data_IF_014792813502
#
_entry.id   IF_014792813502
#
_cell.length_a   1.000
_cell.length_b   1.000
_cell.length_c   1.000
_cell.angle_alpha   90.00
_cell.angle_beta   90.00
_cell.angle_gamma   90.00
#
_symmetry.space_group_name_H-M   'P 1'
#
loop_
_entity.id
_entity.type
_entity.pdbx_description
1 polymer ?
#
# COMPACT_ATOMS: atom_id res chain seq x y z
N UNK A 1 52.18 15.89 26.43
CA UNK A 1 50.79 15.51 26.31
C UNK A 1 50.76 14.62 27.51
N UNK A 2 49.43 15.34 28.53
CA UNK A 2 49.37 13.81 30.16
C UNK A 2 49.24 12.63 29.57
N UNK A 3 49.37 11.63 29.98
CA UNK A 3 49.21 10.47 29.83
C UNK A 3 47.56 10.13 30.80
N UNK A 4 47.23 10.97 31.02
CA UNK A 4 45.32 10.76 31.71
C UNK A 4 44.41 10.58 30.29
N UNK A 5 45.08 11.90 29.53
CA UNK A 5 44.02 11.54 28.17
C UNK A 5 44.48 10.90 27.35
N UNK A 6 44.72 9.81 27.04
CA UNK A 6 45.68 8.92 26.21
C UNK A 6 44.54 7.44 26.88
N UNK A 7 44.62 7.30 27.73
CA UNK A 7 43.85 6.66 28.61
C UNK A 7 42.14 6.82 28.49
N UNK A 8 41.95 7.75 28.51
CA UNK A 8 40.27 8.22 28.01
C UNK A 8 39.50 7.91 27.11
N UNK A 9 40.66 8.24 26.13
CA UNK A 9 40.56 8.11 24.32
C UNK A 9 40.12 6.42 24.12
N UNK A 10 41.36 6.20 24.74
CA UNK A 10 41.15 4.52 24.48
C UNK A 10 40.05 3.82 24.96
N UNK A 11 39.45 3.62 26.20
CA UNK A 11 38.08 3.75 26.72
C UNK A 11 36.79 4.29 25.81
N UNK A 12 36.83 5.03 25.39
CA UNK A 12 35.67 5.42 24.85
C UNK A 12 35.71 4.90 23.34
N UNK A 13 36.67 4.64 22.40
CA UNK A 13 37.06 4.33 21.02
C UNK A 13 36.49 2.42 21.28
N UNK A 14 37.06 1.75 22.40
CA UNK A 14 36.83 0.61 22.78
C UNK A 14 35.09 0.81 23.27
N UNK A 15 34.41 0.96 23.56
CA UNK A 15 32.62 1.39 23.88
C UNK A 15 32.14 1.79 22.36
N UNK A 16 32.90 2.69 21.64
CA UNK A 16 32.29 2.73 20.36
C UNK A 16 32.35 1.34 19.74
N UNK A 17 33.42 0.56 19.49
CA UNK A 17 34.01 -0.59 18.79
C UNK A 17 33.30 -1.96 19.52
N UNK A 18 32.97 -2.31 20.57
CA UNK A 18 32.60 -3.05 21.21
C UNK A 18 30.50 -3.32 21.56
N UNK A 19 30.16 -1.88 21.20
CA UNK A 19 28.97 -1.73 21.56
C UNK A 19 28.05 -1.46 20.45
N UNK A 20 28.52 -0.67 19.38
CA UNK A 20 27.79 -0.20 18.12
C UNK A 20 28.14 -1.06 17.36
N UNK A 21 29.30 -1.54 16.89
CA UNK A 21 29.53 -2.05 15.84
C UNK A 21 28.48 -3.41 15.50
N UNK A 22 28.54 -4.54 17.02
CA UNK A 22 27.74 -5.85 17.17
C UNK A 22 26.00 -5.24 16.93
N UNK A 23 25.68 -4.38 17.28
CA UNK A 23 24.47 -4.07 17.43
C UNK A 23 24.28 -3.46 16.00
N UNK A 24 24.79 -2.47 15.05
CA UNK A 24 24.95 -2.83 13.95
C UNK A 24 24.61 -3.20 13.11
N UNK A 25 25.50 -4.73 12.95
CA UNK A 25 25.90 -5.54 12.49
C UNK A 25 24.28 -6.66 12.14
N UNK A 26 23.52 -6.43 13.62
CA UNK A 26 22.12 -7.40 14.50
C UNK A 26 21.16 -6.65 13.80
N UNK A 27 20.78 -5.38 13.21
CA UNK A 27 20.27 -4.70 12.63
C UNK A 27 20.40 -4.71 11.41
N UNK A 28 21.44 -4.68 10.29
CA UNK A 28 21.37 -4.91 9.10
C UNK A 28 21.34 -6.92 8.67
N UNK A 29 21.54 -7.34 9.52
CA UNK A 29 20.71 -8.64 9.89
C UNK A 29 19.23 -8.82 9.34
N UNK A 30 18.54 -8.10 10.35
CA UNK A 30 17.23 -7.53 10.44
C UNK A 30 16.46 -6.56 9.40
N UNK A 31 17.05 -6.16 8.41
CA UNK A 31 16.89 -4.78 7.43
C UNK A 31 16.97 -5.84 5.95
N UNK A 32 17.78 -6.92 6.15
CA UNK A 32 18.11 -7.55 4.60
C UNK A 32 16.71 -8.79 4.18
N UNK A 33 16.16 -8.78 5.34
CA UNK A 33 14.83 -9.78 5.58
C UNK A 33 13.38 -8.80 4.99
N UNK A 34 13.10 -7.82 5.04
CA UNK A 34 12.13 -6.97 4.75
C UNK A 34 12.23 -6.64 3.47
N UNK A 35 11.16 -7.08 2.93
CA UNK A 35 11.46 -6.59 1.05
C UNK A 35 11.03 -4.86 0.92
N UNK A 36 11.80 -4.20 0.20
CA UNK A 36 12.17 -3.09 -0.15
C UNK A 36 13.56 -2.74 -0.25
N UNK A 37 14.47 -2.92 -1.71
CA UNK A 37 15.65 -2.67 -1.23
C UNK A 37 16.46 -1.01 -1.36
N UNK A 38 15.61 -0.34 -1.68
CA UNK A 38 15.87 1.09 -2.16
C UNK A 38 15.14 1.59 -0.27
N UNK A 39 14.12 1.15 -0.06
CA UNK A 39 13.95 2.01 1.15
C UNK A 39 14.92 1.16 2.05
N UNK A 40 15.86 -0.10 2.10
CA UNK A 40 16.42 -0.56 3.49
C UNK A 40 17.39 0.29 3.57
N UNK A 41 18.39 0.95 1.55
CA UNK A 41 19.65 1.67 1.54
C UNK A 41 19.07 3.05 1.69
N UNK A 42 18.09 3.60 2.37
CA UNK A 42 17.85 5.08 2.45
C UNK A 42 17.63 5.35 4.09
N UNK A 43 17.25 4.18 4.71
CA UNK A 43 16.88 3.36 6.17
C UNK A 43 18.35 3.36 6.35
N UNK A 44 19.60 2.64 6.23
CA UNK A 44 21.00 2.52 6.19
C UNK A 44 21.53 3.63 5.86
N UNK A 45 21.45 4.46 5.39
CA UNK A 45 21.98 5.63 5.01
C UNK A 45 21.63 6.85 5.97
N UNK A 46 20.66 6.70 6.65
CA UNK A 46 20.03 7.70 7.24
C UNK A 46 20.08 7.24 8.91
N UNK A 47 20.35 6.10 9.55
CA UNK A 47 20.07 5.28 10.45
C UNK A 47 21.35 5.28 11.34
N UNK A 48 22.57 5.10 10.16
CA UNK A 48 23.82 5.39 10.44
C UNK A 48 24.67 6.02 9.93
N UNK A 49 24.74 6.72 8.64
CA UNK A 49 25.63 8.16 8.13
C UNK A 49 25.45 8.82 9.30
N UNK A 50 24.04 9.62 9.55
CA UNK A 50 23.57 10.65 10.33
C UNK A 50 24.03 10.70 11.83
N UNK A 51 24.08 9.51 12.41
CA UNK A 51 24.43 8.95 13.49
C UNK A 51 25.76 9.55 13.81
N UNK A 52 26.63 8.54 12.82
CA UNK A 52 28.55 8.72 12.76
C UNK A 52 28.86 10.44 12.53
N UNK A 53 27.99 10.50 11.37
CA UNK A 53 28.00 12.04 11.67
C UNK A 53 27.97 13.17 12.54
N UNK A 54 26.98 12.86 13.22
CA UNK A 54 26.94 13.12 14.98
C UNK A 54 27.95 13.39 15.80
N UNK A 55 28.11 11.55 15.88
CA UNK A 55 29.55 11.49 16.69
C UNK A 55 30.95 11.31 15.94
N UNK A 56 31.11 12.30 14.50
CA UNK A 56 32.12 13.00 14.11
C UNK A 56 32.45 14.12 14.79
N UNK A 57 30.92 14.73 14.78
CA UNK A 57 31.08 16.33 14.76
C UNK A 57 31.56 16.47 16.20
N UNK A 58 30.62 15.92 17.04
CA UNK A 58 30.63 15.61 18.69
C UNK A 58 32.46 15.21 19.38
N UNK A 59 32.92 14.66 18.59
CA UNK A 59 34.09 14.40 18.38
C UNK A 59 35.00 15.41 18.02
N UNK A 60 34.70 15.85 17.18
CA UNK A 60 35.37 17.39 16.54
C UNK A 60 34.95 18.32 17.56
N UNK A 61 33.86 18.54 18.29
CA UNK A 61 33.70 19.31 19.55
C UNK A 61 34.71 19.10 20.99
N UNK A 62 35.14 18.10 20.90
CA UNK A 62 35.46 17.67 22.31
C UNK A 62 36.81 17.84 21.82
N UNK A 63 37.46 17.67 20.55
CA UNK A 63 38.86 18.10 20.58
C UNK A 63 38.97 19.69 20.24
N UNK A 64 38.08 20.06 20.00
CA UNK A 64 38.16 22.14 19.52
C UNK A 64 37.36 22.36 20.85
N UNK A 65 38.44 23.09 21.55
CA UNK A 65 38.21 23.76 22.31
C UNK A 65 37.66 25.19 21.81
N UNK A 66 36.26 25.07 21.23
CA UNK A 66 35.96 26.22 21.21
C UNK A 66 34.46 26.80 21.55
N UNK A 67 34.13 27.73 21.43
CA UNK A 67 33.10 29.19 21.94
C UNK A 67 31.75 28.27 22.00
N UNK A 68 30.57 29.33 23.05
CA UNK A 68 29.29 28.83 23.00
C UNK A 68 28.62 28.61 21.79
N UNK A 69 28.70 29.18 20.98
CA UNK A 69 27.85 29.60 19.97
C UNK A 69 28.17 28.06 18.56
N UNK A 70 29.31 27.78 18.88
CA UNK A 70 29.11 25.99 17.93
C UNK A 70 28.04 25.09 18.55
N UNK A 71 27.95 25.10 19.97
CA UNK A 71 26.88 24.07 20.67
C UNK A 71 25.50 24.63 20.24
N UNK A 72 25.21 26.12 19.89
CA UNK A 72 23.96 26.31 19.40
C UNK A 72 23.65 26.14 18.18
N UNK A 73 24.83 26.16 17.20
CA UNK A 73 24.22 25.72 15.83
C UNK A 73 24.30 24.54 15.57
N UNK A 74 25.34 23.58 16.02
CA UNK A 74 25.08 22.04 16.60
C UNK A 74 22.98 21.68 16.69
N UNK A 75 22.83 22.35 18.23
CA UNK A 75 21.40 21.75 18.36
C UNK A 75 20.43 22.10 17.67
N UNK A 76 20.70 23.47 16.94
CA UNK A 76 19.93 23.90 15.56
C UNK A 76 19.77 22.80 14.79
N UNK A 77 20.98 22.53 14.18
CA UNK A 77 21.48 21.62 12.99
C UNK A 77 20.59 20.13 13.55
N UNK A 78 20.88 19.89 14.65
CA UNK A 78 20.15 18.54 15.35
C UNK A 78 18.57 18.76 15.48
N UNK A 79 17.90 20.06 15.56
CA UNK A 79 16.48 20.34 15.20
C UNK A 79 15.73 20.11 14.29
N UNK A 80 16.49 20.34 12.97
CA UNK A 80 16.35 20.89 11.51
C UNK A 80 16.02 19.42 11.34
N UNK A 81 17.23 18.56 11.47
CA UNK A 81 17.26 17.01 11.06
C UNK A 81 16.26 15.99 11.76
N UNK A 82 15.95 16.60 12.81
CA UNK A 82 14.74 16.04 13.69
C UNK A 82 13.22 16.42 13.09
N UNK A 83 13.11 17.49 12.71
CA UNK A 83 12.13 17.89 12.25
C UNK A 83 12.06 16.97 10.72
N UNK A 84 12.70 17.00 9.99
CA UNK A 84 12.99 16.49 8.65
C UNK A 84 12.55 15.28 8.56
N UNK A 85 13.04 14.63 9.18
CA UNK A 85 12.41 13.17 10.11
C UNK A 85 11.23 13.26 10.53
N UNK A 86 10.82 13.43 11.13
CA UNK A 86 9.55 13.57 11.51
C UNK A 86 8.37 14.10 10.19
N UNK A 87 8.77 14.88 9.96
CA UNK A 87 7.78 14.99 8.57
C UNK A 87 8.19 14.24 7.09
N UNK A 88 9.88 13.54 6.99
CA UNK A 88 9.86 12.19 5.83
C UNK A 88 9.20 11.07 6.66
N UNK A 89 8.66 10.73 8.04
CA UNK A 89 7.99 10.11 8.15
C UNK A 89 6.52 9.94 7.80
N UNK A 90 6.16 11.26 8.11
CA UNK A 90 4.70 11.56 7.47
C UNK A 90 4.28 11.27 5.82
N UNK A 91 5.13 11.79 5.63
CA UNK A 91 5.41 12.11 4.21
C UNK A 91 5.31 10.73 3.40
N UNK A 92 5.92 9.55 4.39
CA UNK A 92 6.64 8.47 3.28
C UNK A 92 6.06 7.52 4.17
N UNK A 93 5.19 7.79 4.79
CA UNK A 93 4.57 6.46 5.80
C UNK A 93 3.88 5.99 4.89
N UNK A 94 3.88 4.38 4.49
CA UNK A 94 2.89 3.45 4.20
C UNK A 94 1.27 3.56 4.98
N UNK A 95 0.72 3.78 4.66
CA UNK A 95 -0.72 3.73 5.28
C UNK A 95 -2.02 3.20 4.37
N UNK A 96 -2.85 2.28 4.71
CA UNK A 96 -4.11 1.51 4.06
C UNK A 96 -5.06 1.31 5.07
N UNK A 97 -6.40 1.90 4.64
CA UNK A 97 -7.84 2.28 5.00
C UNK A 97 -8.52 1.80 4.62
N UNK A 98 -9.52 1.33 5.01
CA UNK A 98 -10.57 0.12 4.36
C UNK A 98 -12.02 0.87 5.57
N UNK A 99 -12.86 1.86 4.59
CA UNK A 99 -13.83 2.53 4.85
C UNK A 99 -15.29 1.30 4.65
N UNK A 100 -15.89 0.91 5.10
CA UNK A 100 -16.74 -0.29 5.28
C UNK A 100 -18.69 0.16 5.64
N UNK A 101 -19.54 0.22 4.48
CA UNK A 101 -20.76 0.59 4.86
C UNK A 101 -21.91 -0.33 4.18
N UNK A 102 -23.05 -0.02 5.36
CA UNK A 102 -23.91 -0.83 4.88
C UNK A 102 -25.40 -0.43 4.54
N UNK A 103 -26.08 -1.00 3.99
CA UNK A 103 -27.52 -0.63 3.75
C UNK A 103 -27.72 0.87 3.14
N UNK A 104 -28.48 2.06 3.66
CA UNK A 104 -28.65 3.47 3.30
C UNK A 104 -27.40 4.40 2.76
N UNK A 105 -26.40 3.94 4.07
CA UNK A 105 -25.02 4.20 3.98
C UNK A 105 -24.53 3.84 3.10
N UNK A 106 -24.02 2.73 2.27
CA UNK A 106 -23.82 2.21 1.55
C UNK A 106 -24.19 2.73 0.62
N UNK A 107 -25.62 2.60 0.18
CA UNK A 107 -26.25 2.83 -1.37
C UNK A 107 -26.00 4.41 -1.93
N UNK A 108 -26.19 5.59 -0.71
CA UNK A 108 -25.83 6.52 -0.98
C UNK A 108 -24.40 7.17 -1.07
N UNK A 109 -23.24 6.19 -0.81
CA UNK A 109 -22.13 6.15 -1.16
C UNK A 109 -21.73 5.41 -2.60
N UNK A 110 -22.06 4.55 -2.91
CA UNK A 110 -21.78 4.01 -3.63
C UNK A 110 -22.25 4.56 -5.14
N UNK A 111 -23.63 5.01 -4.95
CA UNK A 111 -24.40 6.01 -6.28
C UNK A 111 -23.60 7.45 -6.68
N UNK A 112 -22.55 7.59 -5.73
CA UNK A 112 -22.08 9.08 -5.58
C UNK A 112 -20.82 8.59 -6.74
N UNK A 113 -20.04 7.20 -6.47
CA UNK A 113 -19.06 6.75 -7.08
C UNK A 113 -19.75 6.22 -8.42
N UNK A 114 -20.83 5.43 -8.72
CA UNK A 114 -21.51 5.07 -9.84
C UNK A 114 -21.92 5.76 -11.11
N UNK A 115 -22.48 7.30 -10.39
CA UNK A 115 -22.46 8.24 -11.32
C UNK A 115 -21.62 8.41 -11.88
N UNK A 116 -20.02 8.82 -11.82
CA UNK A 116 -18.93 8.87 -12.46
C UNK A 116 -18.22 7.85 -13.26
N UNK A 117 -18.83 6.98 -13.00
CA UNK A 117 -18.57 5.49 -13.59
C UNK A 117 -19.28 4.58 -14.54
N UNK A 118 -19.49 4.59 -15.78
CA UNK A 118 -20.39 3.92 -16.60
C UNK A 118 -19.79 2.64 -16.77
N UNK A 119 -18.84 1.92 -16.29
CA UNK A 119 -19.00 0.31 -15.97
C UNK A 119 -19.28 0.20 -15.04
N UNK A 120 -19.60 0.55 -14.03
CA UNK A 120 -20.12 0.19 -12.45
C UNK A 120 -21.72 0.44 -12.60
N UNK A 121 -22.37 -0.74 -12.36
CA UNK A 121 -23.30 -0.70 -11.95
C UNK A 121 -24.75 0.39 -11.89
N UNK A 122 -25.12 1.15 -11.95
CA UNK A 122 -25.91 1.68 -10.87
C UNK A 122 -26.86 1.00 -10.24
N UNK A 123 -27.43 1.39 -9.42
CA UNK A 123 -28.49 0.82 -8.30
C UNK A 123 -29.69 0.05 -8.66
N UNK A 124 -30.21 1.39 -9.77
CA UNK A 124 -31.29 0.35 -10.15
C UNK A 124 -30.61 -0.93 -11.60
N UNK A 125 -29.73 -0.91 -11.45
CA UNK A 125 -29.54 -2.14 -12.35
C UNK A 125 -28.92 -3.39 -11.89
N UNK A 126 -29.09 -3.33 -10.74
CA UNK A 126 -28.59 -3.90 -9.71
C UNK A 126 -29.49 -4.94 -9.30
N UNK A 127 -31.13 -4.75 -9.74
CA UNK A 127 -32.23 -5.74 -9.72
C UNK A 127 -32.87 -5.30 -7.85
N UNK A 128 -32.69 -6.43 -7.19
CA UNK A 128 -33.67 -5.76 -5.35
C UNK A 128 -32.87 -7.05 -4.44
N UNK A 129 -31.72 -6.11 -4.20
CA UNK A 129 -30.70 -7.18 -3.32
C UNK A 129 -31.04 -6.76 -1.73
N UNK A 130 -31.08 -7.89 -0.92
CA UNK A 130 -31.79 -8.31 0.30
C UNK A 130 -30.70 -7.17 1.12
N UNK A 131 -29.30 -7.20 0.56
CA UNK A 131 -28.25 -6.56 1.39
C UNK A 131 -27.53 -5.67 0.33
N UNK A 132 -26.78 -4.58 0.91
CA UNK A 132 -25.74 -4.09 0.30
C UNK A 132 -24.71 -3.69 1.09
N UNK A 133 -23.62 -3.84 0.83
CA UNK A 133 -21.98 -3.34 1.74
C UNK A 133 -21.31 -2.51 0.29
N UNK A 134 -20.95 -2.02 0.88
CA UNK A 134 -20.23 -0.82 -0.11
C UNK A 134 -18.57 -0.58 0.73
N UNK A 135 -17.25 -1.16 -0.07
CA UNK A 135 -16.32 -1.06 0.73
C UNK A 135 -15.33 -0.28 -0.22
N UNK A 136 -14.57 0.94 0.82
CA UNK A 136 -13.55 1.91 -0.12
C UNK A 136 -12.43 1.28 0.56
N UNK A 137 -11.35 0.80 -0.18
CA UNK A 137 -9.84 0.52 0.22
C UNK A 137 -9.17 1.47 -0.57
N UNK A 138 -7.88 2.65 0.57
CA UNK A 138 -7.33 3.26 -0.03
C UNK A 138 -5.79 2.95 0.60
N UNK A 139 -4.87 3.31 -0.02
CA UNK A 139 -3.63 2.48 0.03
C UNK A 139 -3.01 4.06 -0.29
N UNK A 140 -1.62 4.42 0.04
CA UNK A 140 -0.64 5.03 0.04
C UNK A 140 0.27 5.07 0.25
N UNK A 141 1.28 5.29 -0.77
CA UNK A 141 2.57 5.30 -0.57
C UNK A 141 3.76 5.91 -1.22
N UNK A 142 3.76 7.13 -0.59
CA UNK A 142 4.09 8.39 -0.32
C UNK A 142 3.82 9.47 -1.56
N UNK A 143 4.00 9.08 -2.95
CA UNK A 143 2.91 10.19 -4.07
C UNK A 143 2.04 8.67 -4.89
N UNK A 144 2.34 7.59 -4.21
CA UNK A 144 1.71 6.86 -4.91
C UNK A 144 0.40 6.48 -4.60
N UNK A 145 -1.03 6.10 -5.43
CA UNK A 145 -1.73 6.30 -4.68
C UNK A 145 -3.00 5.48 -5.56
N UNK A 146 -3.42 4.06 -4.44
CA UNK A 146 -4.15 3.33 -4.69
C UNK A 146 -5.30 3.24 -4.05
N UNK A 147 -6.43 3.05 -5.13
CA UNK A 147 -8.14 3.22 -4.59
C UNK A 147 -8.56 2.10 -5.19
N UNK A 148 -9.20 0.90 -4.36
CA UNK A 148 -10.31 0.23 -4.90
C UNK A 148 -11.73 0.34 -4.31
N UNK A 149 -12.67 0.20 -5.14
CA UNK A 149 -14.00 0.18 -4.60
C UNK A 149 -14.74 -0.71 -4.75
N UNK A 150 -15.63 -1.49 -3.83
CA UNK A 150 -15.96 -3.11 -3.86
C UNK A 150 -17.66 -2.76 -3.34
N UNK A 151 -18.56 -2.92 -4.18
CA UNK A 151 -19.73 -3.18 -4.30
C UNK A 151 -20.29 -4.27 -4.14
N UNK A 152 -20.79 -4.91 -2.86
CA UNK A 152 -21.35 -6.27 -2.85
C UNK A 152 -23.10 -6.76 -2.42
N UNK A 153 -23.24 -7.20 -3.05
CA UNK A 153 -25.00 -6.94 -3.05
C UNK A 153 -25.61 -8.59 -2.70
N UNK A 154 -26.21 -8.69 -1.83
CA UNK A 154 -26.35 -10.12 -1.62
C UNK A 154 -28.21 -10.23 -1.66
N UNK A 155 -28.49 -11.57 -2.62
CA UNK A 155 -29.85 -11.74 -3.45
C UNK A 155 -30.28 -12.83 -2.57
N UNK A 156 -31.99 -12.79 -2.97
CA UNK A 156 -32.44 -13.79 -2.78
C UNK A 156 -32.41 -14.90 -3.71
N UNK A 157 -32.54 -16.30 -3.58
CA UNK A 157 -32.06 -17.14 -5.23
C UNK A 157 -32.92 -16.94 -6.20
N UNK A 158 -33.80 -16.30 -6.24
CA UNK A 158 -34.81 -15.86 -7.49
C UNK A 158 -34.02 -14.54 -8.62
N UNK A 159 -33.49 -14.21 -7.39
CA UNK A 159 -33.15 -12.60 -7.75
C UNK A 159 -31.68 -12.94 -8.24
N UNK A 160 -30.71 -13.59 -7.70
CA UNK A 160 -29.76 -14.01 -7.69
C UNK A 160 -29.73 -14.66 -8.94
N UNK A 161 -29.92 -15.78 -9.67
CA UNK A 161 -30.32 -16.61 -10.93
C UNK A 161 -30.73 -15.50 -11.79
N UNK A 162 -31.73 -14.75 -11.71
CA UNK A 162 -31.87 -13.25 -12.97
C UNK A 162 -30.62 -12.30 -12.96
N UNK A 163 -30.02 -11.70 -12.01
CA UNK A 163 -29.06 -11.32 -12.07
C UNK A 163 -27.85 -11.94 -12.64
N UNK A 164 -27.77 -12.80 -12.15
CA UNK A 164 -26.66 -13.44 -12.90
C UNK A 164 -26.53 -13.45 -14.28
N UNK A 165 -27.66 -13.78 -15.02
CA UNK A 165 -27.88 -14.27 -16.57
C UNK A 165 -27.41 -12.88 -16.90
N UNK A 166 -28.15 -11.55 -16.35
CA UNK A 166 -27.59 -10.42 -16.49
C UNK A 166 -26.67 -9.90 -17.01
N UNK A 167 -25.83 -10.61 -16.18
CA UNK A 167 -24.20 -10.05 -16.24
C UNK A 167 -23.65 -10.60 -17.08
N UNK A 168 -24.13 -11.81 -18.07
CA UNK A 168 -23.49 -11.68 -19.14
C UNK A 168 -23.96 -11.17 -20.53
N UNK A 169 -25.40 -10.49 -20.39
CA UNK A 169 -25.60 -9.89 -21.16
C UNK A 169 -25.27 -8.27 -21.43
N UNK A 170 -24.74 -7.99 -19.84
CA UNK A 170 -24.89 -6.52 -19.44
C UNK A 170 -23.14 -6.47 -20.14
N UNK A 171 -21.76 -7.47 -19.63
CA UNK A 171 -20.92 -7.32 -19.48
C UNK A 171 -20.35 -8.11 -20.76
N UNK A 172 -18.96 -7.52 -21.07
CA UNK A 172 -18.25 -8.37 -21.85
C UNK A 172 -16.81 -8.61 -21.12
N UNK A 173 -16.82 -10.08 -20.77
CA UNK A 173 -15.72 -10.23 -19.83
C UNK A 173 -14.55 -10.72 -20.53
N UNK A 174 -13.40 -10.53 -19.86
CA UNK A 174 -12.02 -10.93 -20.93
C UNK A 174 -11.91 -12.35 -21.09
N UNK A 175 -11.53 -12.78 -22.34
CA UNK A 175 -11.34 -14.29 -22.64
C UNK A 175 -10.55 -14.94 -22.76
N UNK A 176 -9.21 -14.28 -23.01
CA UNK A 176 -8.08 -14.41 -23.42
C UNK A 176 -6.81 -14.25 -22.45
N UNK A 177 -5.78 -15.20 -22.39
CA UNK A 177 -5.06 -14.45 -21.09
C UNK A 177 -4.16 -13.13 -21.41
N UNK A 178 -4.65 -12.48 -20.40
CA UNK A 178 -3.98 -10.91 -20.22
C UNK A 178 -2.16 -10.85 -20.23
N UNK A 179 -1.72 -10.90 -22.13
CA UNK A 179 -0.68 -10.49 -21.89
C UNK A 179 -0.02 -9.46 -22.42
N UNK A 180 0.84 -8.50 -21.53
CA UNK A 180 1.12 -7.06 -22.13
C UNK A 180 2.71 -7.49 -21.67
N UNK A 181 3.69 -6.38 -22.08
CA UNK A 181 5.29 -6.33 -21.86
C UNK A 181 5.84 -6.69 -20.60
N UNK A 182 4.93 -6.45 -19.39
CA UNK A 182 4.74 -6.96 -18.08
C UNK A 182 3.76 -7.97 -17.11
N UNK A 183 2.76 -7.97 -18.14
CA UNK A 183 1.70 -8.81 -17.34
C UNK A 183 1.84 -10.10 -18.02
N UNK A 184 1.08 -11.19 -17.42
CA UNK A 184 1.18 -12.58 -17.83
C UNK A 184 -0.15 -13.61 -16.70
N UNK A 185 -1.40 -12.42 -16.52
CA UNK A 185 -2.49 -13.23 -15.89
C UNK A 185 -3.53 -13.88 -15.97
N UNK A 186 -4.47 -14.68 -16.00
CA UNK A 186 -5.65 -15.37 -16.25
C UNK A 186 -6.53 -14.27 -15.70
N UNK A 187 -7.68 -14.03 -17.04
CA UNK A 187 -8.31 -13.04 -16.24
C UNK A 187 -9.54 -13.45 -15.66
N UNK A 188 -9.41 -14.74 -15.10
CA UNK A 188 -10.70 -15.62 -14.16
C UNK A 188 -9.72 -16.16 -12.79
N UNK A 189 -9.86 -15.43 -11.20
CA UNK A 189 -9.33 -15.90 -10.28
C UNK A 189 -10.90 -16.35 -9.41
N UNK A 190 -10.17 -17.37 -8.30
CA UNK A 190 -11.20 -18.18 -7.51
C UNK A 190 -10.68 -17.68 -5.88
N UNK A 191 -12.00 -17.21 -5.43
CA UNK A 191 -11.26 -16.60 -4.15
C UNK A 191 -12.11 -16.74 -3.20
N UNK A 192 -11.77 -17.28 -1.91
CA UNK A 192 -12.89 -17.89 -0.91
C UNK A 192 -14.44 -18.41 -1.46
N UNK A 193 -14.58 -19.20 -2.77
CA UNK A 193 -15.85 -19.60 -3.12
C UNK A 193 -16.32 -18.63 -4.38
N UNK A 194 -15.79 -17.55 -4.16
CA UNK A 194 -15.86 -16.63 -5.30
C UNK A 194 -15.67 -16.67 -6.79
N UNK A 195 -16.39 -16.71 -7.48
CA UNK A 195 -15.53 -16.84 -9.25
C UNK A 195 -15.27 -15.00 -9.68
N UNK A 196 -13.86 -14.78 -9.68
CA UNK A 196 -13.91 -13.23 -10.17
C UNK A 196 -13.70 -13.53 -11.68
N UNK A 197 -14.15 -12.30 -12.43
CA UNK A 197 -14.29 -11.91 -13.70
C UNK A 197 -13.23 -10.73 -14.41
N UNK A 198 -12.86 -10.39 -14.59
CA UNK A 198 -12.08 -9.37 -15.51
C UNK A 198 -13.07 -8.99 -16.56
N UNK A 199 -13.67 -7.66 -16.79
CA UNK A 199 -14.27 -6.97 -17.34
C UNK A 199 -12.88 -6.75 -18.82
N UNK A 200 -13.63 -7.32 -20.15
CA UNK A 200 -12.92 -6.77 -21.73
C UNK A 200 -12.49 -5.45 -21.49
N UNK A 201 -10.99 -5.61 -21.25
CA UNK A 201 -9.97 -4.17 -21.55
C UNK A 201 -9.97 -4.21 -23.21
N UNK A 202 -10.16 -4.43 -24.19
CA UNK A 202 -10.15 -4.01 -25.62
C UNK A 202 -11.61 -3.55 -25.71
N UNK A 203 -12.88 -3.94 -25.24
CA UNK A 203 -14.35 -3.44 -25.88
C UNK A 203 -14.56 -2.21 -24.59
N UNK A 204 -14.02 -2.31 -23.31
CA UNK A 204 -14.37 -0.72 -22.89
C UNK A 204 -13.03 -0.14 -22.68
N UNK A 205 -12.45 0.16 -23.48
CA UNK A 205 -10.74 0.92 -23.36
C UNK A 205 -10.10 1.08 -22.11
N UNK A 206 -9.98 -0.19 -21.27
CA UNK A 206 -9.44 -0.20 -19.94
C UNK A 206 -8.01 0.43 -19.83
N UNK A 207 -7.69 1.56 -18.89
CA UNK A 207 -6.32 1.52 -19.03
C UNK A 207 -5.13 0.51 -18.15
N UNK A 208 -5.07 -1.10 -18.60
CA UNK A 208 -4.48 -1.70 -17.69
C UNK A 208 -3.03 -1.42 -17.45
N UNK A 209 -2.73 -2.00 -16.42
CA UNK A 209 -3.06 -2.43 -15.31
C UNK A 209 -3.72 -1.34 -13.98
N UNK A 210 -3.25 -0.18 -14.51
CA UNK A 210 -3.68 1.00 -14.18
C UNK A 210 -5.43 1.52 -13.81
N UNK A 211 -6.08 1.17 -14.47
CA UNK A 211 -7.49 1.01 -13.97
C UNK A 211 -8.24 -1.04 -14.60
N UNK A 212 -8.84 -1.56 -14.04
CA UNK A 212 -9.66 -2.50 -13.92
C UNK A 212 -10.37 -2.88 -13.38
N UNK A 213 -11.51 -3.73 -13.76
CA UNK A 213 -13.15 -3.66 -13.43
C UNK A 213 -13.08 -5.48 -13.34
N UNK A 214 -13.66 -5.70 -12.14
CA UNK A 214 -14.01 -7.34 -11.89
C UNK A 214 -15.81 -7.59 -11.23
N UNK A 215 -16.01 -8.32 -11.74
CA UNK A 215 -17.67 -9.33 -11.66
C UNK A 215 -16.86 -10.37 -10.53
N UNK A 216 -17.40 -10.59 -9.73
CA UNK A 216 -17.18 -11.46 -8.56
C UNK A 216 -18.89 -12.22 -8.66
N UNK A 217 -18.82 -13.73 -8.36
CA UNK A 217 -20.26 -14.12 -7.91
C UNK A 217 -19.89 -15.79 -6.91
N UNK A 218 -20.78 -15.44 -6.02
CA UNK A 218 -20.75 -16.47 -5.28
C UNK A 218 -21.63 -17.07 -5.23
N UNK A 219 -22.04 -18.55 -5.73
CA UNK A 219 -23.52 -19.46 -5.56
C UNK A 219 -23.76 -19.85 -4.13
N UNK A 220 -23.13 -20.01 -3.28
CA UNK A 220 -23.15 -20.31 -1.71
C UNK A 220 -24.08 -19.38 -1.17
N UNK A 221 -23.71 -18.15 -0.99
CA UNK A 221 -24.03 -16.94 -0.58
C UNK A 221 -24.90 -16.27 -1.52
N UNK A 222 -24.75 -16.47 -2.85
CA UNK A 222 -25.79 -15.71 -3.75
C UNK A 222 -25.58 -14.01 -3.84
N UNK A 223 -24.01 -14.05 -3.37
CA UNK A 223 -23.81 -12.78 -3.41
C UNK A 223 -22.66 -12.38 -5.21
N UNK A 224 -23.27 -11.22 -5.76
CA UNK A 224 -22.48 -11.14 -6.54
C UNK A 224 -21.67 -9.26 -6.31
N UNK A 225 -20.38 -9.21 -6.38
CA UNK A 225 -19.61 -8.37 -6.02
C UNK A 225 -19.48 -7.29 -7.87
N UNK A 226 -18.84 -6.46 -7.49
CA UNK A 226 -18.03 -5.61 -8.07
C UNK A 226 -16.88 -4.55 -7.51
N UNK A 227 -16.17 -4.68 -8.36
CA UNK A 227 -14.69 -4.14 -7.74
C UNK A 227 -14.31 -3.06 -8.98
N UNK A 228 -14.15 -1.70 -8.65
CA UNK A 228 -13.11 -1.33 -9.48
C UNK A 228 -11.97 -0.74 -8.96
N UNK A 229 -10.75 -0.55 -9.55
CA UNK A 229 -9.02 -0.54 -8.82
C UNK A 229 -8.52 0.45 -10.02
N UNK A 230 -8.30 1.47 -9.20
CA UNK A 230 -7.37 2.45 -9.95
C UNK A 230 -6.18 2.44 -8.86
N UNK A 231 -4.84 2.98 -9.88
CA UNK A 231 -4.11 2.99 -9.61
C UNK A 231 -2.74 3.46 -10.85
N UNK A 232 -2.38 4.89 -10.63
CA UNK A 232 -1.91 5.54 -11.77
C UNK A 232 -0.36 5.05 -12.17
N UNK A 233 0.30 4.59 -11.30
CA UNK A 233 1.57 4.05 -11.20
C UNK A 233 2.05 2.47 -11.04
N UNK A 234 0.64 1.68 -11.27
CA UNK A 234 0.65 0.37 -11.36
C UNK A 234 1.57 0.18 -12.54
N UNK A 235 2.59 -0.80 -12.77
CA UNK A 235 3.22 -1.30 -13.78
C UNK A 235 3.02 -2.31 -14.54
N UNK A 236 2.67 -3.47 -13.45
CA UNK A 236 1.98 -5.15 -13.69
C UNK A 236 1.40 -5.70 -12.69
N UNK A 237 0.63 -6.62 -13.41
CA UNK A 237 0.10 -7.61 -12.21
C UNK A 237 -0.12 -9.03 -12.86
N UNK A 238 0.93 -9.78 -11.93
CA UNK A 238 1.66 -10.86 -12.04
C UNK A 238 -0.06 -11.90 -12.05
N UNK A 239 -0.49 -11.90 -11.11
CA UNK A 239 -2.20 -12.49 -10.44
C UNK A 239 -2.74 -12.15 -10.47
N UNK A 240 -3.84 -12.05 -10.57
CA UNK A 240 -5.79 -11.88 -10.73
C UNK A 240 -6.08 -11.84 -9.07
N UNK A 241 -5.50 -13.00 -8.69
CA UNK A 241 -5.98 -13.78 -7.10
C UNK A 241 -5.59 -12.84 -5.97
N UNK A 242 -3.51 -12.62 -6.17
CA UNK A 242 -3.09 -12.16 -5.55
C UNK A 242 -3.44 -10.76 -5.58
N UNK A 243 -3.99 -10.01 -6.82
CA UNK A 243 -4.17 -8.27 -6.88
C UNK A 243 -5.05 -8.01 -6.32
N UNK A 244 -6.30 -8.49 -6.27
CA UNK A 244 -7.94 -8.61 -5.84
C UNK A 244 -7.80 -8.80 -4.25
N UNK A 245 -6.57 -9.81 -3.72
CA UNK A 245 -6.86 -10.22 -2.42
C UNK A 245 -6.04 -8.95 -1.51
N UNK A 246 -4.54 -8.34 -2.50
CA UNK A 246 -3.66 -8.08 -1.79
C UNK A 246 -4.16 -5.80 -2.06
N UNK A 247 -4.18 -5.66 -3.16
CA UNK A 247 -4.42 -4.68 -3.82
C UNK A 247 -5.59 -3.93 -4.12
N UNK A 248 -6.89 -4.95 -4.31
CA UNK A 248 -8.31 -4.53 -3.67
C UNK A 248 -8.63 -4.32 -2.53
N UNK A 249 -7.48 -4.83 -1.77
CA UNK A 249 -8.36 -5.18 0.02
C UNK A 249 -8.97 -5.84 0.12
N UNK A 250 -9.35 -6.81 -0.67
CA UNK A 250 -10.46 -7.73 -0.50
C UNK A 250 -10.22 -9.07 0.94
N UNK A 251 -8.85 -9.13 1.30
CA UNK A 251 -8.48 -9.49 2.52
C UNK A 251 -8.77 -8.85 3.59
N UNK A 252 -9.44 -7.84 3.90
CA UNK A 252 -10.29 -6.93 5.52
C UNK A 252 -11.41 -6.88 4.64
N UNK A 253 -11.98 -7.61 3.68
CA UNK A 253 -13.46 -7.38 3.51
C UNK A 253 -14.26 -8.91 3.66
N UNK A 254 -13.30 -10.01 3.77
CA UNK A 254 -13.76 -11.40 4.04
C UNK A 254 -12.41 -12.02 4.69
#
# INVERSE_FOLDING_TARGET
>A
MDNSKRFTLGRIIAIVLTSIIPCTVLLYGILIFTKGFILNIAIILFLFVLPLLVLVCNLFLIISKKKAWVKSVLCVLTIIICAFFALGTMFFGAYETIDSFNGKKAESKYSELAENNELLPKLSETGNPQSIEYHHYYSHFFIFQCEADTLICTYSEQDYEEQKTLLNEKYVFEQEKIVDYYSNCNPVAYIDDYTFRVLSIEEYDIYFPKHIYFVGTNDATREIVYISFYDIDLDYIDSIEEFITDECGWKYIR
#
